data_IF_657310894834
#
_entry.id   IF_657310894834
#
_cell.length_a   1.000
_cell.length_b   1.000
_cell.length_c   1.000
_cell.angle_alpha   90.00
_cell.angle_beta   90.00
_cell.angle_gamma   90.00
#
_symmetry.space_group_name_H-M   'P 1'
#
loop_
_entity.id
_entity.type
_entity.pdbx_description
1 polymer ?
#
# COMPACT_ATOMS: atom_id res chain seq x y z
N UNK A 1 -21.85 6.25 -10.92
CA UNK A 1 -20.47 6.37 -12.02
C UNK A 1 -20.06 4.85 -11.94
N UNK A 2 -19.23 3.87 -12.61
CA UNK A 2 -18.32 3.44 -12.53
C UNK A 2 -17.99 2.90 -11.73
N UNK A 3 -17.06 1.79 -11.18
CA UNK A 3 -16.81 1.68 -9.85
C UNK A 3 -14.92 1.92 -9.67
N UNK A 4 -14.79 3.38 -9.92
CA UNK A 4 -13.41 3.66 -10.53
C UNK A 4 -12.65 4.40 -9.34
N UNK A 5 -11.59 4.11 -8.93
CA UNK A 5 -11.17 4.73 -7.61
C UNK A 5 -9.80 5.40 -8.04
N UNK A 6 -9.25 6.46 -7.86
CA UNK A 6 -8.07 7.01 -8.51
C UNK A 6 -6.56 6.80 -7.38
N UNK A 7 -5.48 6.84 -8.49
CA UNK A 7 -4.54 6.87 -7.05
C UNK A 7 -3.95 8.86 -7.23
N UNK A 8 -3.60 8.92 -5.78
CA UNK A 8 -3.90 10.51 -5.35
C UNK A 8 -2.71 10.77 -4.78
N UNK A 9 -1.78 11.35 -5.16
CA UNK A 9 -0.88 11.51 -3.93
C UNK A 9 -1.16 12.83 -3.18
N UNK A 10 -1.13 12.91 -1.58
CA UNK A 10 -0.96 13.74 -0.97
C UNK A 10 0.28 14.09 -0.82
N UNK A 11 0.60 15.51 -0.98
CA UNK A 11 1.33 16.43 -0.75
C UNK A 11 1.36 17.45 0.64
N UNK A 12 2.02 17.08 1.46
CA UNK A 12 1.87 17.61 3.10
C UNK A 12 3.52 17.94 3.49
N UNK A 13 3.42 19.05 4.59
CA UNK A 13 4.65 19.58 5.37
C UNK A 13 4.63 18.02 6.40
N UNK A 14 5.82 17.55 6.70
CA UNK A 14 6.68 16.46 7.95
C UNK A 14 5.42 16.63 9.49
N UNK A 15 4.62 15.89 9.56
CA UNK A 15 3.76 15.74 10.60
C UNK A 15 2.68 16.90 10.90
N UNK A 16 2.82 17.60 9.47
CA UNK A 16 1.52 18.83 9.80
C UNK A 16 -0.36 18.40 9.31
N UNK A 17 -0.83 19.04 10.45
CA UNK A 17 -2.41 18.96 10.08
C UNK A 17 -3.12 17.89 9.76
N UNK A 18 -2.52 16.75 10.88
CA UNK A 18 -3.06 15.24 11.29
C UNK A 18 -4.66 15.21 10.94
N UNK A 19 -5.41 15.63 11.50
CA UNK A 19 -6.82 15.70 11.52
C UNK A 19 -7.10 15.87 10.13
N UNK A 20 -6.68 16.77 8.88
CA UNK A 20 -6.89 16.75 7.80
C UNK A 20 -6.65 15.56 6.87
N UNK A 21 -5.37 14.88 7.22
CA UNK A 21 -4.86 13.57 6.32
C UNK A 21 -5.90 12.69 7.12
N UNK A 22 -6.32 12.71 8.50
CA UNK A 22 -7.20 11.77 8.62
C UNK A 22 -8.90 11.85 7.59
N UNK A 23 -9.41 12.91 8.08
CA UNK A 23 -10.37 13.17 7.03
C UNK A 23 -9.75 13.49 5.49
N UNK A 24 -8.98 13.49 5.01
CA UNK A 24 -8.71 12.93 3.59
C UNK A 24 -8.62 10.81 3.22
N UNK A 25 -8.45 10.64 4.78
CA UNK A 25 -8.19 9.13 4.72
C UNK A 25 -9.57 8.50 4.37
N UNK A 26 -10.67 9.27 5.15
CA UNK A 26 -12.29 8.50 5.24
C UNK A 26 -12.85 9.40 4.03
N UNK A 27 -12.78 10.57 3.51
CA UNK A 27 -13.60 10.59 2.30
C UNK A 27 -12.82 9.98 1.35
N UNK A 28 -11.69 9.63 1.16
CA UNK A 28 -11.13 8.95 0.04
C UNK A 28 -11.23 7.13 0.00
N UNK A 29 -11.34 6.76 1.05
CA UNK A 29 -11.43 5.33 1.65
C UNK A 29 -11.94 4.31 0.16
N UNK A 30 -13.20 4.85 0.13
CA UNK A 30 -13.85 4.38 -1.27
C UNK A 30 -13.35 4.51 -2.37
N UNK A 31 -13.52 5.90 -2.55
CA UNK A 31 -13.04 6.50 -4.17
C UNK A 31 -11.83 6.12 -4.48
N UNK A 32 -10.74 6.34 -3.66
CA UNK A 32 -9.72 6.37 -3.95
C UNK A 32 -8.16 5.39 -3.24
N UNK A 33 -7.17 5.58 -3.84
CA UNK A 33 -6.06 4.98 -3.07
C UNK A 33 -4.71 5.97 -3.16
N UNK A 34 -4.52 6.35 -1.65
CA UNK A 34 -4.45 7.45 -1.27
C UNK A 34 -2.08 7.13 -1.21
N UNK A 35 -1.46 7.64 -2.08
CA UNK A 35 0.05 7.60 -1.02
C UNK A 35 -0.04 9.22 -0.59
N UNK A 36 1.42 9.27 0.09
CA UNK A 36 1.74 10.86 0.97
C UNK A 36 3.18 10.79 0.80
N UNK A 37 3.13 11.94 0.88
CA UNK A 37 4.67 12.38 1.39
C UNK A 37 5.52 11.88 2.42
N UNK A 38 6.42 10.87 2.54
CA UNK A 38 7.02 10.58 3.73
C UNK A 38 8.23 11.50 4.08
N UNK A 39 8.25 11.46 5.15
CA UNK A 39 9.67 12.04 6.38
C UNK A 39 10.56 12.51 5.64
N UNK A 40 11.13 13.75 5.73
CA UNK A 40 12.12 14.09 5.15
C UNK A 40 13.72 13.67 5.80
N UNK A 41 13.30 12.90 6.80
CA UNK A 41 14.42 12.24 7.95
C UNK A 41 14.53 10.57 6.26
N UNK A 42 14.11 9.87 6.14
CA UNK A 42 14.54 9.31 5.26
C UNK A 42 15.32 9.90 3.93
N UNK A 43 16.84 9.34 3.93
CA UNK A 43 17.61 9.12 2.18
C UNK A 43 16.71 9.36 1.21
N UNK A 44 15.65 8.67 1.00
CA UNK A 44 14.86 8.08 -0.47
C UNK A 44 13.13 8.88 -0.21
N UNK A 45 13.23 9.82 0.69
CA UNK A 45 11.84 11.13 0.44
C UNK A 45 11.75 11.31 -0.62
N UNK A 46 12.43 11.81 -1.25
CA UNK A 46 12.45 12.71 -2.29
C UNK A 46 12.54 11.58 -3.28
N UNK A 47 12.88 10.71 -3.84
CA UNK A 47 12.60 9.23 -4.73
C UNK A 47 11.62 9.31 -4.63
N UNK A 48 10.75 8.82 -3.19
CA UNK A 48 9.34 8.15 -3.06
C UNK A 48 8.27 9.07 -3.39
N UNK A 49 8.48 10.31 -3.48
CA UNK A 49 7.37 11.22 -3.35
C UNK A 49 7.57 11.50 -4.80
N UNK A 50 8.22 11.75 -5.73
CA UNK A 50 8.78 11.58 -7.26
C UNK A 50 8.05 10.53 -8.19
N UNK A 51 8.21 9.14 -7.65
CA UNK A 51 7.73 8.12 -8.10
C UNK A 51 6.07 7.50 -7.77
N UNK A 52 5.74 8.50 -6.66
CA UNK A 52 3.95 8.77 -6.49
C UNK A 52 3.65 9.84 -7.23
N UNK A 53 4.26 10.83 -7.62
CA UNK A 53 4.01 11.54 -8.45
C UNK A 53 3.86 11.26 -10.06
N UNK A 54 4.82 10.61 -10.27
CA UNK A 54 4.98 10.21 -11.51
C UNK A 54 3.34 8.96 -11.81
N UNK A 55 3.34 8.01 -10.97
CA UNK A 55 2.38 7.22 -11.01
C UNK A 55 0.69 7.80 -10.77
N UNK A 56 0.29 9.02 -9.93
CA UNK A 56 -0.92 9.54 -9.34
C UNK A 56 -1.30 9.75 -10.79
N UNK A 57 -2.87 9.68 -10.87
CA UNK A 57 -3.87 10.36 -11.81
C UNK A 57 -3.89 11.74 -11.25
N UNK A 58 -3.67 12.34 -9.99
CA UNK A 58 -3.80 13.86 -9.30
C UNK A 58 -3.23 13.39 -7.98
N UNK A 59 -2.93 15.03 -7.82
CA UNK A 59 -1.97 15.46 -6.63
C UNK A 59 -2.75 15.91 -5.61
N UNK A 60 -3.42 16.02 -4.36
CA UNK A 60 -4.27 17.32 -3.76
C UNK A 60 -2.69 17.68 -2.58
N UNK A 61 -2.61 18.87 -2.76
CA UNK A 61 -1.89 19.36 -2.03
C UNK A 61 -2.31 20.17 -0.21
N UNK A 62 -1.96 19.67 0.76
CA UNK A 62 -1.84 20.57 2.02
C UNK A 62 -0.79 21.45 2.24
N UNK A 63 -1.63 22.82 2.36
CA UNK A 63 -0.73 24.23 3.34
C UNK A 63 -1.22 24.04 4.24
N UNK A 64 -0.85 23.50 5.31
CA UNK A 64 -0.42 23.50 7.31
C UNK A 64 0.16 24.83 7.75
N UNK A 65 -0.22 24.77 8.67
CA UNK A 65 0.87 25.71 9.65
C UNK A 65 2.78 25.52 9.58
N UNK A 66 3.15 24.56 8.85
CA UNK A 66 4.48 24.34 8.47
C UNK A 66 5.15 24.12 7.09
N UNK A 67 5.82 24.96 7.22
CA UNK A 67 6.85 24.51 5.90
C UNK A 67 7.81 23.41 5.40
N UNK A 68 7.62 22.49 6.60
CA UNK A 68 8.37 21.35 6.54
C UNK A 68 9.67 21.29 6.76
N UNK A 69 9.97 20.35 7.23
CA UNK A 69 11.28 19.88 7.29
C UNK A 69 12.38 20.52 6.35
N UNK A 70 13.26 21.24 6.10
CA UNK A 70 14.01 22.12 5.35
C UNK A 70 15.57 20.77 5.10
N UNK A 71 15.69 20.40 3.66
CA UNK A 71 16.66 19.76 3.29
C UNK A 71 18.32 20.89 3.03
N UNK A 72 19.15 20.15 2.71
CA UNK A 72 20.61 21.21 2.56
C UNK A 72 20.29 21.85 1.59
N UNK A 73 19.58 21.90 0.24
CA UNK A 73 19.90 22.70 -0.50
C UNK A 73 18.36 23.68 -0.33
N UNK A 74 17.95 24.00 1.00
CA UNK A 74 17.22 25.47 1.53
C UNK A 74 15.82 25.21 0.86
N UNK A 75 15.23 23.40 0.35
CA UNK A 75 14.18 23.19 0.07
C UNK A 75 13.24 22.05 0.93
N UNK A 76 12.10 22.04 1.09
CA UNK A 76 11.64 20.75 1.83
C UNK A 76 10.94 20.30 1.11
N UNK A 77 10.68 18.93 1.54
CA UNK A 77 10.52 17.79 0.96
C UNK A 77 8.53 18.68 0.17
N UNK A 78 7.79 18.66 0.59
CA UNK A 78 6.22 19.18 0.81
C UNK A 78 6.36 20.28 -0.79
N UNK A 79 7.66 21.58 -1.15
CA UNK A 79 8.10 22.64 -2.17
C UNK A 79 8.49 21.54 -3.28
N UNK A 80 9.45 20.31 -2.56
CA UNK A 80 9.91 19.42 -4.13
C UNK A 80 8.79 18.64 -4.44
N UNK A 81 8.23 18.38 -4.06
CA UNK A 81 6.55 17.08 -4.32
C UNK A 81 5.79 18.15 -4.55
N UNK A 82 5.63 19.53 -4.89
CA UNK A 82 4.96 20.69 -5.69
C UNK A 82 5.16 20.81 -6.86
N UNK A 83 6.36 21.03 -6.75
CA UNK A 83 7.58 21.19 -8.17
C UNK A 83 7.26 20.05 -9.16
N UNK A 84 7.37 18.37 -8.58
CA UNK A 84 7.70 17.52 -9.16
C UNK A 84 5.92 17.20 -9.94
N UNK A 85 4.82 17.86 -9.33
CA UNK A 85 3.62 17.65 -9.77
C UNK A 85 3.68 18.84 -10.83
N UNK A 86 3.91 19.65 -10.46
CA UNK A 86 3.82 20.82 -11.37
C UNK A 86 4.85 20.47 -12.79
N UNK A 87 6.33 20.22 -13.01
CA UNK A 87 6.91 19.91 -13.89
C UNK A 87 6.38 18.62 -14.68
N UNK A 88 5.14 17.83 -13.93
CA UNK A 88 4.91 16.27 -15.17
C UNK A 88 3.42 17.21 -15.11
N UNK A 89 2.94 18.19 -15.19
CA UNK A 89 1.52 18.58 -15.59
C UNK A 89 0.44 18.20 -14.82
N UNK A 90 1.00 16.90 -13.96
CA UNK A 90 -0.56 16.73 -12.62
C UNK A 90 -1.42 17.31 -12.66
N UNK A 91 -2.94 17.34 -12.84
CA UNK A 91 -3.87 18.31 -12.38
C UNK A 91 -3.49 18.00 -10.76
N UNK A 92 -3.69 19.19 -10.06
CA UNK A 92 -3.45 19.70 -8.44
C UNK A 92 -4.53 20.12 -8.17
N UNK A 93 -5.19 19.84 -7.26
CA UNK A 93 -6.36 20.37 -6.08
C UNK A 93 -5.25 21.10 -4.85
N UNK A 94 -5.39 22.22 -3.96
CA UNK A 94 -4.50 22.85 -2.85
C UNK A 94 -5.67 23.67 -2.07
N UNK A 95 -5.36 22.25 -0.79
CA UNK A 95 -6.24 23.31 -0.01
C UNK A 95 -5.29 24.30 1.22
N UNK A 96 -5.09 25.53 1.56
CA UNK A 96 -4.58 26.62 2.16
C UNK A 96 -5.04 26.41 3.28
N UNK A 97 -4.46 26.51 4.17
CA UNK A 97 -5.18 26.95 5.94
C UNK A 97 -4.90 28.58 5.73
N UNK A 98 -6.04 28.94 6.20
CA UNK A 98 -6.25 30.51 6.84
C UNK A 98 -5.64 30.77 7.88
N UNK A 99 -4.51 31.40 7.84
CA UNK A 99 -3.22 32.01 9.33
C UNK A 99 -4.20 33.28 9.49
N UNK A 100 -4.38 33.13 11.00
CA UNK A 100 -4.68 34.76 11.45
C UNK A 100 -3.58 35.52 10.83
N UNK A 101 -3.54 36.99 11.39
CA UNK A 101 -2.59 38.02 10.85
C UNK A 101 -1.52 38.19 12.35
N UNK A 102 -1.91 37.38 13.20
CA UNK A 102 -0.92 37.50 14.46
C UNK A 102 -0.47 36.16 14.44
N UNK A 103 -0.40 35.04 13.23
CA UNK A 103 0.17 34.13 13.29
C UNK A 103 1.58 33.58 13.42
N UNK A 104 2.62 33.49 13.66
CA UNK A 104 3.96 33.25 13.38
C UNK A 104 4.27 31.74 12.17
N UNK A 105 3.59 32.10 11.15
CA UNK A 105 4.03 31.39 9.99
C UNK A 105 5.28 32.03 9.35
N UNK A 106 6.39 31.11 9.30
CA UNK A 106 7.69 31.06 8.53
C UNK A 106 7.56 31.68 7.13
N UNK A 107 8.94 32.89 6.97
CA UNK A 107 8.99 32.85 6.11
C UNK A 107 8.99 32.61 4.63
N UNK A 108 9.18 31.48 4.75
CA UNK A 108 9.38 30.26 3.94
C UNK A 108 8.23 29.79 3.27
N UNK A 109 7.14 29.56 4.59
CA UNK A 109 6.12 29.28 4.04
C UNK A 109 5.05 30.32 3.70
N UNK A 110 5.44 31.33 4.07
CA UNK A 110 4.43 32.77 3.31
C UNK A 110 5.16 33.05 2.05
N UNK A 111 6.26 32.74 1.83
CA UNK A 111 6.86 32.99 0.05
C UNK A 111 6.44 31.57 -0.82
N UNK A 112 5.98 30.27 -0.14
CA UNK A 112 5.22 29.51 -0.67
C UNK A 112 4.04 29.22 -1.26
N UNK A 113 3.30 29.96 -0.06
CA UNK A 113 2.03 30.33 0.01
C UNK A 113 1.65 31.19 -1.45
N UNK A 114 2.18 32.28 -1.19
CA UNK A 114 2.58 33.46 -2.70
C UNK A 114 2.71 32.56 -4.18
N UNK A 115 3.37 31.64 -3.65
CA UNK A 115 4.14 30.87 -5.42
C UNK A 115 2.99 30.08 -5.37
N UNK A 116 2.24 29.03 -5.00
CA UNK A 116 1.07 28.01 -4.90
C UNK A 116 -0.38 29.23 -5.46
N UNK A 117 -0.17 30.44 -4.59
CA UNK A 117 -1.72 30.75 -4.60
C UNK A 117 -1.21 31.68 -6.12
N UNK A 118 -0.61 32.18 -6.69
CA UNK A 118 0.00 32.96 -8.11
C UNK A 118 -0.22 32.32 -9.05
N UNK A 119 -0.92 30.90 -9.32
CA UNK A 119 -0.63 30.01 -10.40
C UNK A 119 -2.03 29.34 -10.55
N UNK A 120 -3.15 29.24 -11.72
CA UNK A 120 -3.98 28.74 -11.99
C UNK A 120 -4.05 27.39 -11.45
N UNK A 121 -4.26 26.98 -9.97
CA UNK A 121 -4.95 25.58 -9.17
C UNK A 121 -6.32 26.04 -8.85
N UNK A 122 -6.68 24.13 -9.05
CA UNK A 122 -7.90 24.37 -8.10
C UNK A 122 -7.63 24.58 -6.40
N UNK A 123 -7.02 26.06 -6.33
CA UNK A 123 -7.45 26.55 -4.86
C UNK A 123 -8.13 26.58 -4.20
N UNK A 124 -8.44 26.00 -2.49
CA UNK A 124 -9.67 26.03 -1.77
C UNK A 124 -9.13 26.57 -0.77
N UNK A 125 -9.43 27.39 0.70
CA UNK A 125 -8.98 27.77 1.13
C UNK A 125 -9.77 27.02 2.81
N UNK A 126 -8.86 26.85 3.84
CA UNK A 126 -10.10 26.17 5.14
C UNK A 126 -9.51 27.02 6.33
N UNK A 127 -10.87 27.40 7.49
CA UNK A 127 -10.20 28.12 8.30
C UNK A 127 -9.89 26.60 10.06
N UNK A 128 -10.61 25.73 9.69
CA UNK A 128 -10.92 24.17 10.02
C UNK A 128 -10.80 23.06 9.46
N UNK A 129 -10.41 21.61 10.50
CA UNK A 129 -10.73 20.38 9.60
C UNK A 129 -11.84 20.58 9.48
N UNK A 130 -13.44 20.67 10.02
CA UNK A 130 -14.79 20.76 9.68
C UNK A 130 -14.85 21.02 8.00
N UNK A 131 -14.22 22.25 7.84
CA UNK A 131 -14.30 22.42 6.25
C UNK A 131 -13.84 21.45 5.28
N UNK A 132 -12.91 20.48 5.46
CA UNK A 132 -12.02 19.89 4.39
C UNK A 132 -13.24 19.34 4.12
N UNK A 133 -14.23 18.14 4.53
CA UNK A 133 -14.98 17.30 4.11
C UNK A 133 -15.62 18.10 2.60
N UNK A 134 -16.40 19.20 2.66
CA UNK A 134 -16.95 19.95 1.92
C UNK A 134 -16.80 20.13 0.78
N UNK A 135 -15.26 20.97 1.06
CA UNK A 135 -14.37 21.67 0.20
C UNK A 135 -13.74 20.05 -0.91
N UNK A 136 -13.55 18.83 -0.22
CA UNK A 136 -13.01 18.02 -1.09
C UNK A 136 -14.32 17.65 -1.72
N UNK A 137 -15.59 17.10 -1.30
CA UNK A 137 -16.58 16.68 -2.08
C UNK A 137 -16.98 17.85 -3.23
N UNK A 138 -16.38 19.18 -3.46
CA UNK A 138 -16.35 20.57 -4.47
C UNK A 138 -15.35 20.26 -5.30
N UNK A 139 -14.26 19.87 -4.91
CA UNK A 139 -12.95 19.96 -5.72
C UNK A 139 -12.93 18.79 -6.28
N UNK A 140 -13.54 17.38 -5.46
CA UNK A 140 -13.38 16.64 -6.40
C UNK A 140 -14.03 16.12 -7.43
N UNK A 141 -15.92 16.59 -6.93
CA UNK A 141 -16.32 16.44 -8.04
C UNK A 141 -16.15 17.28 -9.39
N UNK A 142 -16.18 18.58 -8.39
CA UNK A 142 -15.12 20.02 -10.09
C UNK A 142 -14.22 18.99 -11.21
N UNK A 143 -13.17 18.73 -10.38
CA UNK A 143 -12.05 17.85 -10.88
C UNK A 143 -12.53 16.76 -11.93
N UNK A 144 -13.52 15.97 -11.27
CA UNK A 144 -14.12 14.93 -12.20
C UNK A 144 -14.88 15.59 -13.58
N UNK A 145 -15.75 16.69 -13.23
CA UNK A 145 -16.31 17.12 -14.23
C UNK A 145 -15.61 17.44 -15.44
N UNK A 146 -14.66 18.38 -15.00
CA UNK A 146 -14.04 19.28 -16.12
C UNK A 146 -13.13 18.07 -16.84
N UNK A 147 -13.42 17.21 -17.33
CA UNK A 147 -12.60 16.20 -17.54
C UNK A 147 -10.88 16.21 -17.94
N UNK A 148 -10.02 17.27 -16.45
CA UNK A 148 -8.65 17.11 -16.46
C UNK A 148 -8.17 15.63 -16.17
N UNK A 149 -9.32 14.45 -15.50
CA UNK A 149 -8.98 13.31 -14.48
C UNK A 149 -9.37 12.23 -15.65
N UNK A 150 -7.96 12.37 -16.88
CA UNK A 150 -7.53 11.37 -18.06
C UNK A 150 -7.18 9.75 -17.63
N UNK A 151 -7.56 9.43 -15.88
CA UNK A 151 -7.12 8.15 -15.40
C UNK A 151 -8.18 7.25 -14.33
N UNK A 152 -8.15 6.12 -13.82
CA UNK A 152 -9.00 6.27 -13.10
C UNK A 152 -8.91 4.60 -13.12
N UNK A 153 -8.23 3.91 -11.90
CA UNK A 153 -8.21 2.44 -11.68
C UNK A 153 -9.57 1.90 -11.50
N UNK A 154 -10.00 0.51 -12.41
CA UNK A 154 -11.33 0.21 -12.30
C UNK A 154 -10.65 -1.09 -11.20
N UNK A 155 -11.86 -1.45 -10.30
CA UNK A 155 -11.53 -2.89 -9.30
C UNK A 155 -11.44 -3.57 -10.52
N UNK A 156 -10.49 -5.20 -10.70
CA UNK A 156 -10.54 -6.25 -11.39
C UNK A 156 -12.06 -7.15 -11.32
N UNK A 157 -12.74 -6.62 -10.58
CA UNK A 157 -13.89 -7.55 -10.18
C UNK A 157 -15.23 -6.33 -11.30
N UNK A 158 -14.73 -5.81 -11.08
CA UNK A 158 -16.52 -4.68 -12.17
C UNK A 158 -15.77 -4.87 -13.54
N UNK A 159 -14.59 -5.56 -14.06
CA UNK A 159 -14.13 -5.49 -15.35
C UNK A 159 -15.02 -6.86 -16.11
N UNK A 160 -14.95 -7.95 -15.65
CA UNK A 160 -15.94 -8.87 -15.96
C UNK A 160 -17.27 -8.42 -16.38
N UNK A 161 -17.95 -7.33 -15.74
CA UNK A 161 -19.36 -7.08 -15.72
C UNK A 161 -19.14 -5.89 -16.67
N UNK A 162 -18.30 -5.07 -16.88
CA UNK A 162 -18.26 -3.77 -18.23
C UNK A 162 -17.61 -4.29 -19.20
N UNK A 163 -16.90 -5.30 -19.29
CA UNK A 163 -16.28 -5.45 -21.01
C UNK A 163 -17.49 -5.81 -21.80
N UNK A 164 -18.53 -6.39 -21.59
CA UNK A 164 -19.67 -6.35 -22.57
C UNK A 164 -20.86 -5.79 -23.48
N UNK A 165 -20.01 -4.58 -22.95
CA UNK A 165 -21.44 -3.58 -22.78
C UNK A 165 -20.33 -1.98 -24.42
N UNK A 166 -19.23 -1.82 -24.59
CA UNK A 166 -18.57 -1.14 -24.82
C UNK A 166 -18.04 -1.15 -26.21
N UNK A 167 -18.65 -2.28 -27.59
CA UNK A 167 -18.10 -2.31 -29.14
C UNK A 167 -19.49 -1.90 -30.06
N UNK A 168 -20.40 -0.62 -29.34
CA UNK A 168 -20.34 0.36 -30.30
C UNK A 168 -20.45 1.35 -29.66
N UNK A 169 -20.31 2.99 -30.07
CA UNK A 169 -20.09 3.38 -31.74
C UNK A 169 -18.66 3.85 -31.96
N UNK A 170 -18.19 3.30 -33.19
CA UNK A 170 -17.35 4.44 -34.08
C UNK A 170 -16.81 3.77 -35.08
N UNK A 171 -17.27 3.85 -36.22
CA UNK A 171 -16.92 3.12 -38.11
C UNK A 171 -16.83 4.08 -38.91
N UNK A 172 -16.25 4.01 -39.62
CA UNK A 172 -15.97 5.41 -40.73
C UNK A 172 -14.99 6.08 -40.20
N UNK A 173 -13.99 6.60 -41.21
CA UNK A 173 -13.26 5.93 -42.20
C UNK A 173 -12.17 6.28 -42.27
N UNK A 174 -10.90 5.67 -42.35
CA UNK A 174 -10.17 5.37 -44.24
C UNK A 174 -9.38 4.04 -44.44
N UNK A 175 -8.30 4.39 -45.32
CA UNK A 175 -7.99 3.53 -46.03
C UNK A 175 -6.55 3.87 -46.96
N UNK A 176 -5.87 2.83 -47.50
CA UNK A 176 -5.59 1.45 -47.35
C UNK A 176 -4.22 0.60 -46.07
N UNK A 177 -3.06 0.58 -46.78
CA UNK A 177 -2.12 0.02 -45.92
C UNK A 177 -0.56 0.26 -46.09
N UNK A 178 0.59 -0.74 -45.62
CA UNK A 178 1.46 -1.06 -46.62
C UNK A 178 2.31 -1.95 -45.36
N UNK A 179 2.89 -2.99 -45.75
CA UNK A 179 3.85 -4.38 -45.31
C UNK A 179 5.37 -3.48 -44.91
N UNK A 180 5.94 -4.22 -44.19
CA UNK A 180 7.45 -4.32 -44.13
C UNK A 180 7.69 -5.79 -43.15
N UNK A 181 7.75 -6.85 -43.36
CA UNK A 181 8.59 -7.70 -42.27
C UNK A 181 9.91 -7.37 -42.00
N UNK A 182 10.41 -7.31 -40.74
CA UNK A 182 11.53 -7.70 -40.06
C UNK A 182 11.86 -8.38 -38.77
N UNK A 183 11.94 -9.76 -38.77
CA UNK A 183 12.05 -10.93 -37.93
C UNK A 183 13.89 -10.29 -37.29
N UNK A 184 13.67 -9.83 -35.77
CA UNK A 184 15.06 -10.45 -35.52
C UNK A 184 14.73 -10.98 -33.58
N UNK A 185 15.30 -12.37 -33.97
CA UNK A 185 15.83 -12.92 -32.54
C UNK A 185 16.89 -12.74 -31.55
N UNK A 186 16.60 -11.89 -30.37
CA UNK A 186 16.96 -12.49 -29.02
C UNK A 186 16.38 -12.52 -27.58
N UNK A 187 16.78 -13.50 -26.92
CA UNK A 187 15.85 -13.98 -25.76
C UNK A 187 15.75 -13.12 -24.60
N UNK A 188 15.33 -13.53 -23.47
CA UNK A 188 15.72 -13.25 -21.93
C UNK A 188 14.57 -11.91 -21.59
N UNK A 189 13.74 -12.25 -21.54
CA UNK A 189 12.27 -11.98 -20.90
C UNK A 189 12.10 -13.02 -19.62
N UNK A 190 12.70 -12.34 -18.53
CA UNK A 190 12.22 -13.25 -17.04
C UNK A 190 10.78 -12.92 -16.90
N UNK A 191 10.36 -13.95 -16.46
CA UNK A 191 9.05 -14.33 -16.02
C UNK A 191 8.68 -12.90 -14.67
N UNK A 192 7.76 -12.14 -15.54
CA UNK A 192 7.39 -10.74 -15.04
C UNK A 192 5.93 -11.47 -14.27
N UNK A 193 5.84 -12.15 -13.30
CA UNK A 193 4.86 -12.80 -12.34
C UNK A 193 4.15 -11.59 -11.65
N UNK A 194 2.74 -12.04 -12.45
CA UNK A 194 1.62 -11.04 -11.87
C UNK A 194 1.20 -10.44 -10.55
N UNK A 195 1.65 -9.91 -10.22
CA UNK A 195 1.51 -9.17 -8.26
C UNK A 195 0.05 -9.40 -7.50
N UNK A 196 -0.15 -10.80 -7.41
CA UNK A 196 -1.07 -11.09 -6.48
C UNK A 196 -1.07 -10.60 -5.56
N UNK A 197 -0.77 -9.58 -5.15
CA UNK A 197 -1.11 -8.62 -3.79
C UNK A 197 -2.40 -7.92 -2.92
N UNK A 198 -2.91 -8.21 -3.94
CA UNK A 198 -4.49 -7.13 -3.88
C UNK A 198 -5.75 -7.71 -3.89
N UNK A 199 -5.18 -9.35 -3.52
CA UNK A 199 -6.47 -10.20 -3.55
C UNK A 199 -6.72 -10.39 -1.82
N UNK A 200 -8.45 -10.33 -1.54
CA UNK A 200 -8.52 -9.84 -0.27
C UNK A 200 -8.50 -11.79 0.44
N UNK A 201 -7.64 -11.62 1.35
CA UNK A 201 -7.67 -13.28 2.02
C UNK A 201 -9.10 -13.35 2.66
N UNK A 202 -9.52 -14.53 2.12
CA UNK A 202 -10.43 -15.55 2.92
C UNK A 202 -9.81 -16.50 3.95
N UNK A 203 -10.59 -16.22 5.04
CA UNK A 203 -9.91 -17.16 6.72
C UNK A 203 -10.37 -18.63 5.83
N UNK A 204 -11.23 -19.12 4.97
CA UNK A 204 -10.94 -20.46 4.18
C UNK A 204 -10.15 -20.74 3.15
N UNK A 205 -9.48 -20.02 2.71
CA UNK A 205 -8.38 -19.95 1.79
C UNK A 205 -7.20 -20.78 2.64
N UNK A 206 -6.13 -21.34 2.00
CA UNK A 206 -4.85 -22.07 2.12
C UNK A 206 -3.74 -21.29 1.72
N UNK A 207 -2.88 -21.05 2.45
CA UNK A 207 -1.25 -20.25 2.31
C UNK A 207 -0.63 -21.65 2.05
N UNK A 208 0.38 -22.31 1.00
CA UNK A 208 1.28 -23.38 0.46
C UNK A 208 2.58 -22.43 0.98
N UNK A 209 3.39 -22.59 1.88
CA UNK A 209 4.30 -22.54 2.00
C UNK A 209 5.78 -23.84 2.11
N UNK A 210 7.03 -23.39 1.27
CA UNK A 210 7.85 -24.32 1.85
C UNK A 210 8.59 -24.09 3.02
N UNK A 211 9.17 -25.55 3.50
CA UNK A 211 10.17 -24.83 4.68
C UNK A 211 11.52 -25.99 4.63
N UNK A 212 12.30 -25.93 5.60
CA UNK A 212 13.48 -26.95 5.91
C UNK A 212 13.37 -27.52 7.24
N UNK A 213 13.88 -28.54 7.28
CA UNK A 213 13.45 -29.24 8.71
C UNK A 213 15.27 -29.94 8.76
N UNK A 214 15.63 -30.27 10.35
CA UNK A 214 16.52 -31.07 10.17
C UNK A 214 15.68 -32.26 11.15
N UNK A 215 15.62 -33.74 10.25
CA UNK A 215 15.47 -34.79 10.71
C UNK A 215 16.57 -35.39 11.45
N UNK A 216 16.23 -36.00 12.44
CA UNK A 216 17.20 -37.05 13.07
C UNK A 216 16.83 -38.15 13.49
N UNK A 217 17.83 -39.24 12.54
CA UNK A 217 17.99 -40.33 12.56
C UNK A 217 18.68 -41.56 12.88
N UNK A 218 18.32 -42.25 13.64
CA UNK A 218 19.96 -43.19 14.25
C UNK A 218 21.16 -42.56 15.18
N UNK A 219 21.03 -41.44 15.29
CA UNK A 219 22.31 -40.59 15.50
C UNK A 219 22.94 -39.63 14.18
N UNK A 220 22.50 -39.86 12.79
CA UNK A 220 22.48 -39.26 11.78
C UNK A 220 21.63 -37.68 11.56
N UNK A 221 22.07 -36.80 11.07
CA UNK A 221 21.21 -35.81 10.48
C UNK A 221 21.37 -35.82 9.06
N UNK A 222 19.59 -35.42 8.88
CA UNK A 222 19.72 -35.24 6.94
C UNK A 222 18.46 -33.76 7.16
N UNK A 223 18.61 -32.93 6.18
CA UNK A 223 18.27 -31.43 6.20
C UNK A 223 16.91 -32.27 5.33
N UNK A 224 15.57 -31.43 5.69
CA UNK A 224 14.58 -32.24 4.33
C UNK A 224 14.46 -30.41 4.36
N UNK A 225 13.62 -30.77 2.68
CA UNK A 225 13.07 -29.85 2.89
C UNK A 225 11.62 -30.37 2.04
N UNK A 226 10.19 -29.99 2.46
CA UNK A 226 9.14 -29.89 2.15
C UNK A 226 8.04 -28.74 1.76
N UNK A 227 6.89 -28.99 1.44
CA UNK A 227 5.80 -28.21 1.29
C UNK A 227 4.77 -28.57 2.55
N UNK A 228 4.44 -27.33 3.19
CA UNK A 228 3.16 -27.21 4.23
C UNK A 228 1.89 -26.43 3.71
N UNK A 229 0.60 -26.65 3.53
CA UNK A 229 -0.49 -26.34 3.55
C UNK A 229 -0.86 -25.50 4.84
N UNK A 230 -1.03 -24.20 5.28
CA UNK A 230 -1.58 -23.74 5.88
C UNK A 230 -2.63 -22.77 6.13
N UNK A 231 -3.92 -23.17 6.60
CA UNK A 231 -5.21 -21.82 6.20
C UNK A 231 -4.49 -20.46 6.96
N UNK A 232 -5.54 -19.56 5.98
CA UNK A 232 -5.57 -17.94 6.90
C UNK A 232 -5.71 -17.97 8.16
N UNK A 233 -6.96 -18.88 8.36
CA UNK A 233 -7.35 -19.13 10.10
C UNK A 233 -6.39 -19.14 11.28
N UNK A 234 -5.43 -19.97 10.85
CA UNK A 234 -4.17 -20.45 11.57
C UNK A 234 -3.18 -19.37 11.51
N UNK A 235 -2.74 -18.70 10.30
CA UNK A 235 -1.42 -17.99 10.08
C UNK A 235 -2.55 -16.65 11.32
N UNK A 236 -3.60 -15.87 11.21
CA UNK A 236 -4.41 -15.10 12.35
C UNK A 236 -4.51 -15.35 13.45
N UNK A 237 -4.28 -16.46 13.85
CA UNK A 237 -4.63 -17.04 15.30
C UNK A 237 -3.09 -17.17 15.52
N UNK A 238 -2.38 -17.47 14.47
CA UNK A 238 -0.56 -17.47 14.75
C UNK A 238 -0.39 -15.67 15.60
N UNK A 239 -0.83 -14.70 14.46
CA UNK A 239 -0.23 -13.57 14.32
C UNK A 239 -0.47 -12.64 15.67
N UNK A 240 -2.29 -12.93 16.26
CA UNK A 240 -2.92 -12.44 17.27
C UNK A 240 -1.72 -13.03 18.69
N UNK A 241 -1.05 -14.06 18.58
CA UNK A 241 -0.28 -14.43 19.80
C UNK A 241 0.57 -13.52 19.61
N UNK A 242 0.71 -12.80 18.95
CA UNK A 242 2.90 -12.16 18.80
C UNK A 242 2.40 -10.92 20.08
N UNK A 243 3.23 -10.50 20.36
CA UNK A 243 3.00 -9.33 21.14
C UNK A 243 2.82 -8.04 20.11
N UNK A 244 2.00 -6.82 20.78
CA UNK A 244 1.39 -5.39 19.91
C UNK A 244 2.23 -4.68 18.94
N UNK A 245 3.77 -5.15 19.04
CA UNK A 245 4.61 -4.55 18.40
C UNK A 245 5.64 -6.04 17.99
N UNK A 246 5.97 -5.97 16.27
CA UNK A 246 6.99 -7.50 15.94
C UNK A 246 7.56 -7.12 14.94
N UNK A 247 8.96 -7.37 14.91
CA UNK A 247 9.77 -7.41 13.74
C UNK A 247 9.26 -8.23 12.72
N UNK A 248 9.85 -8.39 11.36
CA UNK A 248 9.52 -9.26 10.31
C UNK A 248 10.49 -10.65 11.04
N UNK A 249 11.72 -10.21 11.89
CA UNK A 249 11.92 -11.67 12.16
C UNK A 249 11.13 -12.13 13.31
N UNK A 250 10.57 -11.62 13.88
CA UNK A 250 9.29 -11.63 15.29
C UNK A 250 8.29 -12.70 13.92
N UNK A 251 8.00 -12.14 13.33
CA UNK A 251 6.67 -12.59 11.59
C UNK A 251 7.10 -14.25 11.70
N UNK A 252 8.76 -14.33 11.31
CA UNK A 252 9.23 -15.36 10.86
C UNK A 252 9.00 -16.31 11.81
N UNK A 253 9.87 -16.04 13.22
CA UNK A 253 9.92 -17.18 14.19
C UNK A 253 8.37 -17.67 14.33
N UNK A 254 7.54 -16.62 14.84
CA UNK A 254 5.77 -17.09 14.69
C UNK A 254 5.63 -18.05 13.95
N UNK A 255 5.79 -18.51 12.41
CA UNK A 255 5.43 -19.02 11.49
C UNK A 255 5.82 -20.48 11.80
N UNK A 256 7.54 -20.23 12.10
CA UNK A 256 8.10 -21.30 11.96
C UNK A 256 7.82 -22.22 13.45
N UNK A 257 6.88 -21.46 14.48
CA UNK A 257 7.16 -22.49 15.42
C UNK A 257 5.50 -23.16 14.56
N UNK A 258 4.47 -22.30 14.24
CA UNK A 258 3.04 -23.10 13.56
C UNK A 258 3.70 -24.16 12.61
N UNK A 259 4.78 -23.95 12.02
CA UNK A 259 5.28 -24.62 10.73
C UNK A 259 6.09 -25.92 11.94
N UNK A 260 6.98 -25.89 13.01
CA UNK A 260 7.09 -27.01 13.89
C UNK A 260 6.23 -28.04 14.36
N UNK A 261 4.80 -27.14 15.19
CA UNK A 261 3.99 -28.10 15.58
C UNK A 261 3.29 -29.27 14.54
N UNK A 262 3.36 -29.26 13.15
CA UNK A 262 2.61 -29.54 11.80
C UNK A 262 4.02 -30.75 11.23
N UNK A 263 4.92 -30.04 11.00
CA UNK A 263 6.24 -30.68 10.28
C UNK A 263 6.78 -31.68 11.58
N UNK A 264 6.68 -32.12 12.26
CA UNK A 264 7.22 -32.92 13.39
C UNK A 264 5.84 -34.36 12.86
N UNK A 265 4.71 -34.58 12.86
CA UNK A 265 3.36 -35.19 12.31
C UNK A 265 4.03 -35.52 11.15
N UNK A 266 4.15 -34.36 9.93
CA UNK A 266 4.17 -35.09 8.44
C UNK A 266 5.63 -35.47 8.37
N UNK A 267 6.42 -35.33 8.77
CA UNK A 267 7.91 -36.20 8.46
C UNK A 267 7.58 -37.50 9.59
N UNK A 268 7.41 -37.71 10.31
CA UNK A 268 7.14 -39.18 11.11
C UNK A 268 6.15 -40.00 10.54
N UNK A 269 5.41 -39.32 9.29
CA UNK A 269 5.13 -40.46 8.52
C UNK A 269 5.93 -41.03 6.88
N UNK A 270 6.26 -39.99 7.25
CA UNK A 270 7.24 -40.28 5.59
C UNK A 270 8.42 -41.13 5.73
N UNK A 271 8.82 -40.92 7.04
CA UNK A 271 10.64 -40.97 7.77
C UNK A 271 10.08 -42.10 8.81
N UNK A 272 9.77 -42.69 9.29
CA UNK A 272 9.42 -43.34 10.48
C UNK A 272 9.81 -43.72 11.91
N UNK A 273 11.39 -43.72 11.29
CA UNK A 273 12.37 -43.63 12.38
C UNK A 273 13.32 -42.55 13.00
N UNK A 274 12.34 -40.91 12.24
CA UNK A 274 13.19 -40.15 12.62
C UNK A 274 12.58 -39.72 14.10
N UNK A 275 13.09 -39.79 15.04
CA UNK A 275 12.98 -39.65 16.66
C UNK A 275 12.63 -38.35 17.07
N UNK A 276 13.65 -37.26 16.49
CA UNK A 276 13.39 -35.68 16.61
C UNK A 276 13.26 -34.84 15.25
N UNK A 277 12.79 -33.79 15.15
CA UNK A 277 13.04 -32.67 14.11
C UNK A 277 13.14 -31.64 14.68
N UNK A 278 14.20 -30.66 13.82
CA UNK A 278 14.38 -29.69 14.44
C UNK A 278 14.34 -28.09 13.66
N UNK A 279 14.85 -27.07 13.57
CA UNK A 279 15.28 -25.67 13.03
C UNK A 279 14.53 -26.05 11.73
N UNK A 280 12.94 -26.08 12.12
CA UNK A 280 12.28 -25.84 10.94
C UNK A 280 11.64 -24.50 10.55
N UNK A 281 12.39 -23.97 9.70
CA UNK A 281 12.84 -22.64 9.15
C UNK A 281 11.74 -22.45 7.46
N UNK A 282 10.64 -21.66 7.25
CA UNK A 282 10.62 -20.73 6.06
C UNK A 282 11.01 -20.74 5.42
N UNK A 283 11.25 -20.90 4.09
CA UNK A 283 11.73 -20.10 2.44
C UNK A 283 11.83 -18.78 3.01
N UNK A 284 13.00 -17.97 2.31
CA UNK A 284 13.09 -16.55 2.35
C UNK A 284 11.83 -15.92 1.39
N UNK A 285 11.54 -16.94 0.47
CA UNK A 285 10.63 -16.46 -0.94
C UNK A 285 9.17 -16.08 -0.29
N UNK A 286 8.83 -17.31 0.40
CA UNK A 286 7.41 -17.38 1.28
C UNK A 286 7.42 -17.03 2.62
N UNK A 287 8.11 -16.16 3.39
CA UNK A 287 7.72 -15.30 4.22
C UNK A 287 7.63 -14.14 3.54
N UNK A 288 8.63 -13.75 2.62
CA UNK A 288 8.56 -12.40 1.78
C UNK A 288 7.38 -12.37 0.95
N UNK A 289 6.84 -13.48 0.26
CA UNK A 289 5.14 -13.79 -0.40
C UNK A 289 4.14 -13.28 1.19
N UNK A 290 4.09 -14.21 1.99
CA UNK A 290 3.26 -13.81 3.19
C UNK A 290 3.65 -12.94 4.13
N UNK A 291 4.48 -12.00 3.88
CA UNK A 291 4.57 -10.79 4.41
C UNK A 291 3.66 -9.58 3.60
N UNK A 292 4.10 -9.70 2.05
CA UNK A 292 3.44 -8.92 1.35
C UNK A 292 1.81 -9.06 1.15
N UNK A 293 1.06 -10.33 1.43
CA UNK A 293 -0.28 -10.58 1.36
C UNK A 293 -0.90 -10.06 2.66
N UNK A 294 -0.21 -10.28 3.50
CA UNK A 294 -0.55 -9.42 5.29
C UNK A 294 -0.19 -8.35 5.26
N UNK A 295 0.31 -7.43 4.15
CA UNK A 295 -0.39 -5.68 4.32
C UNK A 295 -0.68 -5.59 3.20
N UNK A 296 -1.13 -6.37 2.15
CA UNK A 296 -1.88 -6.07 1.26
C UNK A 296 -3.53 -6.52 1.43
N UNK A 297 -3.78 -7.34 1.98
CA UNK A 297 -5.06 -8.18 2.54
C UNK A 297 -5.38 -6.58 4.13
N UNK A 298 -4.62 -5.85 4.29
CA UNK A 298 -3.92 -5.31 5.17
C UNK A 298 -4.42 -5.43 6.54
N UNK A 299 -3.48 -6.67 7.44
CA UNK A 299 -4.05 -7.38 7.94
C UNK A 299 -2.68 -6.78 9.23
N UNK A 300 -1.57 -6.39 8.67
CA UNK A 300 -0.20 -5.86 9.13
C UNK A 300 -0.01 -4.98 8.98
N UNK A 301 0.52 -3.53 9.37
CA UNK A 301 0.52 -2.44 9.35
C UNK A 301 2.35 -2.12 9.83
N UNK A 302 3.07 -1.26 9.42
CA UNK A 302 4.13 -0.78 9.62
C UNK A 302 4.20 -0.16 10.82
N UNK A 303 5.33 0.65 11.67
CA UNK A 303 4.84 1.19 12.82
C UNK A 303 6.14 2.29 13.18
N UNK A 304 6.42 3.43 13.07
CA UNK A 304 7.24 4.38 12.71
C UNK A 304 8.01 4.86 13.88
N UNK A 305 7.58 3.91 15.02
CA UNK A 305 8.46 4.04 16.60
C UNK A 305 9.14 3.24 16.51
N UNK A 306 10.24 3.76 16.16
CA UNK A 306 11.88 2.84 16.92
C UNK A 306 12.41 4.04 17.45
N UNK A 307 13.41 3.65 18.28
CA UNK A 307 14.76 4.76 18.40
C UNK A 307 15.55 4.02 17.64
N UNK A 308 15.92 3.33 17.07
CA UNK A 308 16.77 1.96 16.53
C UNK A 308 16.67 2.49 14.87
N UNK A 309 17.77 2.92 13.99
CA UNK A 309 17.24 3.24 12.78
C UNK A 309 17.11 2.13 11.78
N UNK A 310 17.21 1.22 12.58
CA UNK A 310 17.26 0.05 11.66
C UNK A 310 16.70 -0.91 11.31
N UNK A 311 14.78 -1.38 12.39
CA UNK A 311 14.38 -2.61 12.73
C UNK A 311 13.01 -2.01 11.90
N UNK A 312 12.24 -2.16 10.76
CA UNK A 312 10.88 -2.61 10.34
C UNK A 312 10.02 -3.75 11.73
N UNK A 313 9.21 -2.49 12.31
CA UNK A 313 8.50 -2.81 13.21
C UNK A 313 6.98 -2.74 12.83
N UNK A 314 6.24 -4.07 13.16
CA UNK A 314 4.59 -4.14 12.24
C UNK A 314 3.74 -3.92 13.63
N UNK A 315 2.57 -4.40 13.29
CA UNK A 315 1.43 -4.16 14.21
C UNK A 315 0.25 -4.92 13.87
N UNK A 316 -0.71 -5.72 14.33
CA UNK A 316 -2.02 -5.90 13.65
C UNK A 316 -2.78 -4.55 13.54
N UNK A 317 -3.60 -4.97 12.58
CA UNK A 317 -4.52 -3.66 12.57
C UNK A 317 -5.64 -4.21 13.38
N UNK A 318 -6.72 -3.39 13.16
CA UNK A 318 -7.86 -3.39 13.77
C UNK A 318 -8.98 -4.85 13.00
N UNK A 319 -8.97 -4.16 11.48
CA UNK A 319 -9.16 -4.94 11.05
C UNK A 319 -9.35 -6.67 11.07
N UNK A 320 -7.87 -6.98 11.13
CA UNK A 320 -7.11 -8.26 11.49
C UNK A 320 -7.80 -8.72 12.87
N UNK A 321 -7.72 -7.86 13.64
CA UNK A 321 -8.53 -8.37 15.27
C UNK A 321 -10.05 -8.65 15.36
N UNK A 322 -11.26 -7.94 14.41
CA UNK A 322 -12.29 -7.89 14.10
C UNK A 322 -12.90 -8.97 13.30
N UNK A 323 -11.97 -9.52 12.08
CA UNK A 323 -12.38 -10.87 11.37
C UNK A 323 -12.18 -12.21 11.90
N UNK A 324 -11.60 -12.30 13.11
CA UNK A 324 -11.72 -13.65 13.76
C UNK A 324 -12.85 -13.46 15.12
N UNK A 325 -13.14 -12.32 15.02
CA UNK A 325 -14.46 -12.00 16.23
C UNK A 325 -15.96 -12.27 15.17
N UNK A 326 -15.90 -11.52 14.48
CA UNK A 326 -17.16 -12.05 13.48
C UNK A 326 -17.03 -12.86 12.81
N UNK A 327 -15.87 -14.14 12.82
CA UNK A 327 -15.93 -15.68 12.53
C UNK A 327 -16.57 -16.40 13.16
N UNK A 328 -15.84 -16.42 14.90
CA UNK A 328 -16.67 -17.14 15.72
C UNK A 328 -17.96 -16.46 16.06
N UNK A 329 -18.57 -15.13 15.76
CA UNK A 329 -20.19 -14.56 15.68
C UNK A 329 -20.83 -15.13 14.98
N UNK A 330 -20.65 -15.74 13.40
CA UNK A 330 -21.17 -16.40 12.52
C UNK A 330 -21.46 -17.94 12.72
N UNK A 331 -20.52 -18.46 13.44
CA UNK A 331 -20.13 -19.85 13.61
C UNK A 331 -21.85 -20.77 15.11
N UNK A 332 -21.44 -19.64 15.65
CA UNK A 332 -22.76 -19.43 16.67
C UNK A 332 -23.73 -19.08 17.03
N UNK A 333 -24.11 -19.63 15.28
CA UNK A 333 -25.51 -18.98 14.38
C UNK A 333 -26.21 -20.05 13.63
N UNK A 334 -24.94 -21.19 13.45
CA UNK A 334 -25.56 -22.06 13.05
C UNK A 334 -25.35 -23.83 13.51
N UNK A 335 -25.51 -23.74 14.89
CA UNK A 335 -25.64 -24.51 15.74
C UNK A 335 -26.93 -23.32 16.35
#
# INVERSE_FOLDING_TARGET
MPNRRYHIHIICADNDQLLVLDSLAIFFQARAFLTYDVSSKLSKASFYGRQCIDSCDYAVMIVGDSYGTVQKNGVSQMHLSYLNAKAKLKPLIVLVKNHSPDADISRQLQEFIKLVTKQDNQLHYYDTEEDIEPLLVQAHYNAIANNKMIGGWVRANDEENTTSKKVVYEKTVDVLPSTTEVEKNSPDEEDFIADKVSEPIELTEFFEIQYSAQAYEGGNLTDVTRSLTLSWHEILMTLMRIPCTFSSYGLQNAINRLITSKAEVDIKKEMPNVHAVSRCQISQADINNLQRKLVGANWIQLMTYGTRVSQELWKLTFYAKNLLQNHTSNTNKQD
#
